data_IF_113649357419
#
_entry.id   IF_113649357419
#
_cell.length_a   1.000
_cell.length_b   1.000
_cell.length_c   1.000
_cell.angle_alpha   90.00
_cell.angle_beta   90.00
_cell.angle_gamma   90.00
#
_symmetry.space_group_name_H-M   'P 1'
#
loop_
_entity.id
_entity.type
_entity.pdbx_description
1 polymer ?
#
# COMPACT_ATOMS: atom_id res chain seq x y z
N UNK A 1 12.54 9.27 -0.66
CA UNK A 1 12.15 7.25 -0.86
C UNK A 1 13.36 7.20 -1.85
N UNK A 2 13.62 5.47 -1.28
CA UNK A 2 14.84 5.16 -2.08
C UNK A 2 14.57 4.51 -3.35
N UNK A 3 15.89 4.78 -4.06
CA UNK A 3 15.82 3.75 -5.02
C UNK A 3 14.95 2.09 -5.48
N UNK A 4 15.32 1.36 -4.50
CA UNK A 4 14.52 0.07 -3.61
C UNK A 4 12.94 0.76 -4.40
N UNK A 5 12.43 1.84 -3.21
CA UNK A 5 10.92 1.96 -3.21
C UNK A 5 10.57 2.16 -4.43
N UNK A 6 11.47 2.96 -5.45
CA UNK A 6 10.67 3.27 -6.11
C UNK A 6 10.87 2.03 -7.56
N UNK A 7 11.60 1.28 -7.70
CA UNK A 7 11.62 0.05 -8.44
C UNK A 7 10.52 -1.33 -7.98
N UNK A 8 10.54 -1.03 -6.55
CA UNK A 8 9.39 -1.66 -6.04
C UNK A 8 8.10 -1.17 -7.00
N UNK A 9 7.94 -0.07 -6.79
CA UNK A 9 6.73 0.86 -7.11
C UNK A 9 6.70 0.70 -8.52
N UNK A 10 7.44 0.31 -9.24
CA UNK A 10 7.46 0.05 -10.69
C UNK A 10 6.89 -1.33 -11.15
N UNK A 11 7.39 -1.81 -9.81
CA UNK A 11 6.56 -3.40 -10.15
C UNK A 11 4.90 -3.90 -9.63
N UNK A 12 4.84 -3.00 -8.44
CA UNK A 12 3.71 -3.04 -8.25
C UNK A 12 2.48 -1.99 -8.97
N UNK A 13 2.85 -1.17 -10.22
CA UNK A 13 2.15 -0.48 -11.20
C UNK A 13 1.67 -1.52 -11.88
N UNK A 14 3.20 -1.82 -12.53
CA UNK A 14 2.98 -3.21 -14.00
C UNK A 14 2.01 -3.91 -13.12
N UNK A 15 1.68 -4.72 -12.09
CA UNK A 15 1.12 -6.00 -11.83
C UNK A 15 -0.42 -5.44 -11.49
N UNK A 16 -1.11 -4.12 -11.13
CA UNK A 16 -1.96 -3.04 -11.00
C UNK A 16 -2.40 -3.26 -12.39
N UNK A 17 -1.84 -2.64 -13.17
CA UNK A 17 -2.31 -2.59 -15.05
C UNK A 17 -2.43 -3.96 -15.28
N UNK A 18 -1.71 -5.36 -15.26
CA UNK A 18 -1.89 -6.54 -16.20
C UNK A 18 -2.65 -6.91 -15.39
N UNK A 19 -2.47 -7.63 -14.53
CA UNK A 19 -3.18 -8.35 -13.12
C UNK A 19 -3.96 -7.72 -12.75
N UNK A 20 -4.38 -6.51 -12.11
CA UNK A 20 -5.42 -5.75 -11.53
C UNK A 20 -6.26 -4.81 -12.90
N UNK A 21 -5.61 -5.16 -14.05
CA UNK A 21 -6.78 -4.58 -15.36
C UNK A 21 -6.96 -3.22 -14.74
N UNK A 22 -6.26 -2.34 -13.56
CA UNK A 22 -6.81 -0.86 -13.58
C UNK A 22 -6.34 -0.19 -14.29
N UNK A 23 -6.91 0.75 -15.28
CA UNK A 23 -7.03 2.19 -16.02
C UNK A 23 -6.83 2.96 -15.92
N UNK A 24 -7.24 3.18 -14.86
CA UNK A 24 -7.60 4.58 -14.11
C UNK A 24 -5.81 5.15 -13.95
N UNK A 25 -6.15 6.94 -12.91
CA UNK A 25 -5.20 7.36 -12.84
C UNK A 25 -4.62 6.87 -11.78
N UNK A 26 -3.13 7.00 -11.57
CA UNK A 26 -2.24 6.29 -10.21
C UNK A 26 -1.76 7.60 -9.90
N UNK A 27 -1.77 7.98 -8.71
CA UNK A 27 -0.79 8.87 -8.03
C UNK A 27 0.70 8.60 -7.48
N UNK A 28 1.54 8.91 -8.15
CA UNK A 28 3.09 8.15 -7.12
C UNK A 28 3.81 9.53 -6.70
N UNK A 29 3.56 9.43 -5.54
CA UNK A 29 4.66 10.21 -4.80
C UNK A 29 5.98 10.13 -4.95
N UNK A 30 7.24 10.71 -4.60
CA UNK A 30 8.17 10.04 -5.11
C UNK A 30 9.42 11.67 -5.03
N UNK A 31 10.64 11.37 -4.62
CA UNK A 31 11.52 11.88 -5.03
C UNK A 31 12.18 11.32 -6.53
N UNK A 32 12.02 10.68 -7.47
CA UNK A 32 12.41 10.02 -8.55
C UNK A 32 11.45 10.34 -9.45
N UNK A 33 11.02 11.53 -9.62
CA UNK A 33 10.30 11.69 -10.70
C UNK A 33 10.08 11.07 -11.80
N UNK A 34 11.47 11.69 -12.91
CA UNK A 34 11.63 10.90 -14.04
C UNK A 34 11.28 9.32 -13.96
N UNK A 35 11.36 8.65 -13.40
CA UNK A 35 11.21 7.37 -13.46
C UNK A 35 9.25 7.20 -14.00
N UNK A 36 8.66 7.82 -13.59
CA UNK A 36 7.20 7.98 -13.49
C UNK A 36 6.19 8.81 -14.85
N UNK A 37 7.14 9.92 -14.55
CA UNK A 37 6.53 11.01 -15.39
C UNK A 37 6.46 9.95 -16.94
N UNK A 38 6.94 9.34 -17.52
CA UNK A 38 6.83 8.56 -19.15
C UNK A 38 5.67 8.00 -19.18
N UNK A 39 5.00 7.53 -17.67
CA UNK A 39 4.02 6.13 -17.65
C UNK A 39 3.04 6.67 -17.95
N UNK A 40 1.98 6.26 -18.47
CA UNK A 40 0.72 6.24 -18.93
C UNK A 40 -0.42 6.76 -17.99
N UNK A 41 -1.36 7.65 -17.27
CA UNK A 41 -2.04 7.54 -16.37
C UNK A 41 -1.77 7.84 -15.26
N UNK A 42 -0.05 8.14 -15.23
CA UNK A 42 0.14 8.30 -13.86
C UNK A 42 0.63 9.83 -13.35
N UNK A 43 -0.16 10.23 -12.25
CA UNK A 43 0.21 11.73 -11.95
C UNK A 43 1.12 11.42 -10.97
N UNK A 44 2.62 12.51 -10.86
CA UNK A 44 3.40 12.33 -10.47
C UNK A 44 3.67 13.51 -9.18
N UNK A 45 3.86 13.25 -8.22
CA UNK A 45 3.49 13.93 -6.97
C UNK A 45 4.84 14.35 -6.66
N UNK A 46 5.81 15.19 -7.12
CA UNK A 46 7.26 15.42 -6.31
C UNK A 46 7.49 16.00 -5.49
N UNK A 47 8.37 15.13 -4.45
CA UNK A 47 8.51 15.39 -3.09
C UNK A 47 10.19 15.59 -3.06
N UNK A 48 10.59 16.74 -2.07
CA UNK A 48 12.03 16.57 -1.91
C UNK A 48 12.53 14.98 -0.97
N UNK A 49 13.56 14.65 -1.34
CA UNK A 49 14.41 13.04 -0.69
C UNK A 49 14.66 13.87 0.68
N UNK A 50 14.33 12.76 1.72
CA UNK A 50 14.63 12.81 2.98
C UNK A 50 14.83 11.32 3.90
N UNK A 51 15.69 11.68 3.97
CA UNK A 51 16.54 10.61 5.62
C UNK A 51 15.47 10.10 6.69
N UNK A 52 14.62 10.69 7.16
CA UNK A 52 13.58 10.72 7.89
C UNK A 52 12.30 9.77 7.31
N UNK A 53 12.49 8.41 8.01
CA UNK A 53 11.34 7.33 7.54
C UNK A 53 9.80 7.90 7.29
N UNK A 54 9.96 8.31 8.56
CA UNK A 54 8.87 8.89 9.20
C UNK A 54 7.93 9.52 8.32
N UNK A 55 8.80 10.65 7.43
CA UNK A 55 8.21 11.57 6.36
C UNK A 55 8.17 10.64 5.49
N UNK A 56 8.60 10.17 4.70
CA UNK A 56 8.53 9.32 3.93
C UNK A 56 7.12 8.24 4.18
N UNK A 57 7.22 7.53 4.97
CA UNK A 57 5.85 7.20 5.57
C UNK A 57 4.67 7.70 5.38
N UNK A 58 4.67 9.25 5.86
CA UNK A 58 3.27 10.20 5.74
C UNK A 58 3.70 10.79 5.02
N UNK A 59 4.09 10.31 3.43
CA UNK A 59 3.28 11.04 2.00
C UNK A 59 2.38 10.25 1.83
N UNK A 60 1.72 9.62 2.22
CA UNK A 60 0.25 8.75 1.82
C UNK A 60 -0.71 9.62 2.58
N UNK A 61 -0.64 10.18 3.03
CA UNK A 61 -1.60 11.26 3.79
C UNK A 61 -1.40 12.91 3.04
N UNK A 62 -0.29 13.15 2.94
CA UNK A 62 -0.21 14.10 1.87
C UNK A 62 -0.65 13.81 0.13
N UNK A 63 -0.93 12.36 -0.52
CA UNK A 63 -1.44 12.15 -1.47
C UNK A 63 -2.72 12.39 -1.33
N UNK A 64 -3.35 11.87 -0.44
CA UNK A 64 -4.97 12.40 -0.15
C UNK A 64 -4.74 13.96 -0.26
N UNK A 65 -4.16 15.25 0.17
CA UNK A 65 -4.16 16.52 -0.39
C UNK A 65 -4.49 16.52 -2.13
N UNK A 66 -3.89 15.72 -2.90
CA UNK A 66 -3.65 16.06 -4.35
C UNK A 66 -5.16 15.28 -5.11
N UNK A 67 -5.78 14.55 -4.50
CA UNK A 67 -6.55 13.45 -5.19
C UNK A 67 -8.06 14.29 -4.91
N UNK A 68 -8.81 14.05 -6.04
CA UNK A 68 -10.69 14.98 -6.20
C UNK A 68 -11.27 14.05 -6.24
N UNK A 69 -10.96 12.77 -6.78
CA UNK A 69 -11.91 11.83 -6.15
C UNK A 69 -12.64 11.55 -5.10
N UNK A 70 -13.74 10.86 -4.65
CA UNK A 70 -14.36 10.83 -3.50
C UNK A 70 -14.32 9.95 -3.02
N UNK A 71 -13.70 8.49 -3.53
CA UNK A 71 -12.93 7.53 -2.68
C UNK A 71 -11.41 7.09 -3.33
N UNK A 72 -10.79 6.77 -2.60
CA UNK A 72 -8.95 7.04 -2.77
C UNK A 72 -8.24 5.52 -2.23
N UNK A 73 -7.74 4.52 -3.16
CA UNK A 73 -7.30 3.43 -2.75
C UNK A 73 -5.60 3.78 -2.39
N UNK A 74 -5.62 3.68 -1.23
CA UNK A 74 -3.56 3.44 -1.20
C UNK A 74 -3.22 2.91 -1.19
N UNK A 75 -1.84 2.30 -1.93
CA UNK A 75 -1.17 0.35 -2.06
C UNK A 75 0.20 1.44 -1.97
N UNK A 76 0.83 0.86 -0.52
CA UNK A 76 2.29 1.06 -0.52
C UNK A 76 2.57 0.05 -1.70
N UNK A 77 4.59 0.48 -2.01
CA UNK A 77 5.20 0.31 -3.51
C UNK A 77 5.45 -1.02 -3.41
N UNK A 78 5.57 -1.91 -1.66
CA UNK A 78 5.67 -3.26 -1.84
C UNK A 78 5.00 -4.36 -2.21
N UNK A 79 3.78 -3.87 -2.83
CA UNK A 79 2.95 -4.61 -2.90
C UNK A 79 3.25 -5.36 -4.35
N UNK A 80 2.10 -6.44 -4.17
CA UNK A 80 1.55 -7.39 -5.65
C UNK A 80 0.74 -7.43 -5.67
N UNK A 81 -0.52 -6.47 -7.42
CA UNK A 81 -1.86 -7.26 -7.41
C UNK A 81 -1.95 -8.49 -8.44
N UNK A 82 -2.71 -9.92 -7.80
CA UNK A 82 -2.66 -10.89 -8.00
C UNK A 82 -3.62 -11.22 -9.56
N UNK A 83 -4.88 -10.54 -9.22
CA UNK A 83 -5.76 -10.35 -9.74
C UNK A 83 -6.90 -9.03 -9.77
N UNK A 84 -7.87 -9.34 -10.95
CA UNK A 84 -8.83 -7.67 -11.48
C UNK A 84 -9.39 -6.97 -9.43
N UNK A 85 -8.75 -5.90 -9.75
CA UNK A 85 -8.93 -5.39 -8.48
C UNK A 85 -10.50 -4.76 -8.33
N UNK A 86 -10.86 -4.54 -9.30
CA UNK A 86 -12.15 -4.17 -9.41
C UNK A 86 -13.24 -4.89 -8.44
N UNK A 87 -13.04 -6.23 -8.71
CA UNK A 87 -14.22 -7.47 -7.64
C UNK A 87 -13.85 -6.69 -6.19
N UNK A 88 -12.53 -7.26 -5.84
CA UNK A 88 -12.30 -6.65 -4.68
C UNK A 88 -12.49 -5.31 -4.23
N UNK A 89 -12.35 -3.96 -5.06
CA UNK A 89 -12.80 -2.63 -4.78
C UNK A 89 -14.44 -2.49 -4.44
N UNK A 90 -15.19 -3.44 -5.30
CA UNK A 90 -16.49 -3.52 -5.12
C UNK A 90 -17.24 -4.03 -3.72
N UNK A 91 -16.66 -5.15 -3.53
CA UNK A 91 -16.56 -5.63 -2.09
C UNK A 91 -16.41 -5.03 -0.63
N UNK A 92 -15.22 -4.49 -0.79
CA UNK A 92 -14.80 -3.74 0.41
C UNK A 92 -15.51 -2.34 0.18
N UNK A 93 -15.90 -1.28 -0.51
CA UNK A 93 -16.51 0.02 -0.68
C UNK A 93 -17.74 -0.38 0.24
N UNK A 94 -18.58 -1.15 0.14
CA UNK A 94 -19.70 -1.20 1.09
C UNK A 94 -19.33 -0.67 2.97
N UNK A 95 -18.34 -1.07 3.15
CA UNK A 95 -17.85 -1.08 4.40
C UNK A 95 -17.46 0.50 4.63
N UNK A 96 -17.14 1.47 3.86
CA UNK A 96 -16.72 2.90 3.60
C UNK A 96 -18.18 3.55 3.96
N UNK A 97 -19.07 3.19 4.37
CA UNK A 97 -20.45 3.45 5.13
C UNK A 97 -20.24 3.55 6.35
N UNK A 98 -19.61 2.60 7.17
CA UNK A 98 -19.59 2.67 8.06
C UNK A 98 -18.58 3.13 8.92
N UNK A 99 -17.31 3.41 8.17
CA UNK A 99 -15.97 3.74 8.83
C UNK A 99 -15.16 4.92 7.52
N UNK A 100 -14.93 5.73 7.83
CA UNK A 100 -14.24 6.54 6.47
C UNK A 100 -12.85 6.16 6.21
N UNK A 101 -12.45 5.31 6.88
CA UNK A 101 -10.95 4.81 6.25
C UNK A 101 -11.18 3.43 6.96
N UNK A 102 -10.66 2.84 5.75
CA UNK A 102 -10.61 0.86 6.05
C UNK A 102 -8.83 0.78 5.94
N UNK A 103 -8.46 -0.21 6.91
CA UNK A 103 -7.49 -0.82 6.52
C UNK A 103 -7.59 -2.50 7.07
N UNK A 104 -6.50 -3.16 6.58
CA UNK A 104 -6.43 -4.14 7.12
C UNK A 104 -5.79 -4.49 8.42
N UNK A 105 -5.90 -5.74 8.94
CA UNK A 105 -5.13 -5.78 10.42
C UNK A 105 -4.15 -6.49 10.73
N UNK A 106 -3.30 -5.55 11.67
CA UNK A 106 -1.53 -6.05 11.72
C UNK A 106 -1.72 -6.13 13.45
N UNK A 107 -0.84 -7.20 13.31
CA UNK A 107 -0.93 -7.99 14.53
C UNK A 107 0.44 -7.46 15.57
N UNK A 108 1.33 -5.96 15.14
CA UNK A 108 1.94 -4.91 15.51
C UNK A 108 1.31 -3.65 15.38
N UNK A 109 1.87 -2.89 16.37
CA UNK A 109 2.45 -3.45 17.86
C UNK A 109 1.11 -3.83 19.19
N UNK A 110 -0.04 -3.78 18.54
CA UNK A 110 -1.37 -4.39 19.63
C UNK A 110 -1.90 -5.43 18.94
N UNK A 111 -3.01 -5.61 19.15
CA UNK A 111 -4.20 -6.33 18.85
C UNK A 111 -5.11 -5.54 18.49
N UNK A 112 -5.37 -5.72 16.77
CA UNK A 112 -6.70 -4.75 16.36
C UNK A 112 -5.91 -3.38 15.76
N UNK A 113 -4.25 -3.27 15.71
CA UNK A 113 -3.88 -2.58 14.58
C UNK A 113 -4.27 -2.46 13.33
N UNK A 114 -3.48 -1.78 12.84
CA UNK A 114 -3.91 -1.11 11.54
C UNK A 114 -2.84 -1.37 10.51
N UNK A 115 -2.68 -1.88 9.54
CA UNK A 115 -2.28 -2.17 8.79
C UNK A 115 -1.90 -0.92 7.41
N UNK A 116 -1.02 0.10 7.63
CA UNK A 116 -1.31 0.98 6.42
C UNK A 116 -0.73 0.75 5.12
N UNK A 117 -0.68 -0.48 4.68
CA UNK A 117 0.06 -0.81 3.19
C UNK A 117 -0.96 -0.89 2.25
N UNK A 118 -2.25 -1.04 3.10
CA UNK A 118 -3.65 -1.01 2.38
C UNK A 118 -4.52 0.18 2.98
N UNK A 119 -4.93 1.38 2.03
CA UNK A 119 -6.14 1.94 2.97
C UNK A 119 -6.88 2.31 1.62
N UNK A 120 -8.50 2.28 2.42
CA UNK A 120 -9.20 2.78 1.23
C UNK A 120 -10.03 3.84 2.45
N UNK A 121 -10.28 5.02 1.65
CA UNK A 121 -10.67 6.28 1.92
C UNK A 121 -12.08 6.96 1.56
N UNK A 122 -12.95 7.12 1.99
CA UNK A 122 -14.08 7.98 1.31
C UNK A 122 -13.29 9.71 1.52
N UNK A 123 -13.05 9.99 1.07
CA UNK A 123 -12.43 11.42 1.25
C UNK A 123 -13.12 12.77 1.25
N UNK A 124 -14.24 12.54 1.57
CA UNK A 124 -15.27 13.68 2.57
C UNK A 124 -15.37 13.45 3.61
N UNK A 125 -15.41 12.14 4.05
CA UNK A 125 -15.46 11.73 5.23
C UNK A 125 -14.31 11.54 6.18
N UNK A 126 -13.52 11.06 5.48
CA UNK A 126 -11.99 10.64 6.12
C UNK A 126 -11.15 12.03 5.91
N UNK A 127 -11.28 13.22 5.69
CA UNK A 127 -10.13 13.73 5.36
C UNK A 127 -10.16 14.39 7.11
N UNK A 128 -10.68 14.69 8.21
CA UNK A 128 -10.66 14.93 9.34
C UNK A 128 -9.58 13.75 10.06
N UNK A 129 -9.68 12.78 9.86
CA UNK A 129 -9.15 12.02 10.70
C UNK A 129 -7.69 11.56 9.68
N UNK A 130 -7.73 11.88 8.42
CA UNK A 130 -6.08 11.68 7.25
C UNK A 130 -5.74 13.00 7.95
N UNK A 131 -6.14 13.92 8.46
CA UNK A 131 -5.20 15.52 8.83
C UNK A 131 -5.03 15.26 10.48
N UNK A 132 -5.15 14.39 11.41
CA UNK A 132 -5.17 13.72 12.61
C UNK A 132 -4.10 13.36 12.38
N UNK A 133 -4.52 12.02 11.69
CA UNK A 133 -3.01 11.46 11.36
C UNK A 133 -1.84 11.68 10.97
N UNK A 134 -1.97 12.57 9.88
CA UNK A 134 -1.08 13.77 9.16
C UNK A 134 -0.18 14.38 10.38
N UNK A 135 -0.93 15.06 10.97
CA UNK A 135 -0.28 15.99 12.03
C UNK A 135 0.27 15.04 13.58
N UNK A 136 -0.13 13.80 13.67
CA UNK A 136 0.45 12.79 14.24
C UNK A 136 1.92 12.36 13.62
N UNK A 137 2.10 12.38 11.73
CA UNK A 137 3.13 11.89 11.91
C UNK A 137 4.08 12.93 11.77
N UNK A 138 3.90 13.85 11.51
CA UNK A 138 4.54 15.67 11.05
C UNK A 138 5.42 15.92 13.05
N UNK A 139 4.44 15.12 14.00
CA UNK A 139 5.06 15.51 15.48
C UNK A 139 6.33 14.70 15.38
N UNK A 140 6.95 13.78 15.00
CA UNK A 140 7.78 12.85 14.82
C UNK A 140 8.12 11.99 16.25
N UNK A 141 6.78 12.04 17.23
CA UNK A 141 7.23 11.42 18.41
C UNK A 141 6.70 9.66 18.05
N UNK A 142 6.62 9.53 17.02
CA UNK A 142 5.93 7.80 16.86
C UNK A 142 7.01 7.40 15.67
N UNK A 143 7.40 6.23 16.12
CA UNK A 143 8.56 5.15 15.51
C UNK A 143 8.15 4.60 13.88
N UNK A 144 6.66 4.41 13.40
CA UNK A 144 5.72 3.82 12.48
C UNK A 144 3.83 5.29 12.14
N UNK A 145 4.08 4.91 10.76
CA UNK A 145 2.70 5.65 10.21
C UNK A 145 1.45 5.14 11.22
N UNK A 146 1.64 3.37 10.94
CA UNK A 146 0.17 2.69 11.96
C UNK A 146 0.42 3.00 13.18
N UNK A 147 1.50 3.21 14.11
CA UNK A 147 1.28 3.90 15.59
C UNK A 147 0.87 5.05 15.53
N UNK A 148 1.62 5.68 14.63
CA UNK A 148 0.69 7.21 14.77
C UNK A 148 -0.99 7.03 14.38
N UNK A 149 -1.40 6.03 13.50
CA UNK A 149 -3.02 5.89 13.08
C UNK A 149 -3.84 5.66 14.35
N UNK A 150 -3.25 4.02 15.06
CA UNK A 150 -3.95 3.66 16.24
C UNK A 150 -3.68 5.13 16.89
N UNK A 151 -2.95 6.13 17.54
CA UNK A 151 -2.70 6.69 18.51
C UNK A 151 -3.78 8.08 18.28
N UNK A 152 -4.46 8.22 16.94
CA UNK A 152 -5.52 8.83 16.62
C UNK A 152 -6.81 8.21 16.20
N UNK A 153 -7.23 7.25 16.02
CA UNK A 153 -7.87 6.51 16.00
C UNK A 153 -8.76 6.42 17.18
N UNK A 154 -9.88 7.39 16.98
CA UNK A 154 -11.21 7.82 17.65
C UNK A 154 -12.72 6.93 17.27
N UNK A 155 -13.82 7.93 17.45
CA UNK A 155 -15.13 7.32 17.36
C UNK A 155 -15.13 7.86 16.28
N UNK A 156 -14.58 7.87 15.17
CA UNK A 156 -14.75 8.22 13.84
C UNK A 156 -13.79 7.63 13.35
N UNK A 157 -12.95 7.12 13.82
CA UNK A 157 -11.70 6.05 13.50
C UNK A 157 -11.44 5.41 12.17
N UNK A 158 -10.28 4.64 11.71
CA UNK A 158 -10.57 3.83 11.15
C UNK A 158 -10.89 2.33 11.56
N UNK A 159 -11.71 1.64 10.15
CA UNK A 159 -12.18 0.17 10.79
C UNK A 159 -10.98 -0.72 9.68
N UNK A 160 -11.85 -2.19 10.21
CA UNK A 160 -10.85 -3.14 9.64
C UNK A 160 -11.54 -3.60 7.87
N UNK A 161 -10.95 -4.27 7.10
CA UNK A 161 -11.89 -4.63 5.94
C UNK A 161 -12.76 -6.00 6.27
N UNK A 162 -14.01 -5.43 5.96
CA UNK A 162 -14.90 -6.65 5.72
C UNK A 162 -14.56 -8.58 5.66
N UNK A 163 -13.68 -8.64 4.70
CA UNK A 163 -13.35 -9.85 4.13
C UNK A 163 -11.52 -10.14 3.43
N UNK A 164 -11.01 -10.99 3.55
CA UNK A 164 -9.97 -11.35 2.97
C UNK A 164 -9.84 -11.24 1.42
N UNK A 165 -8.49 -10.68 1.04
CA UNK A 165 -8.38 -9.64 0.20
C UNK A 165 -6.68 -9.29 -0.28
N UNK A 166 -6.67 -9.62 1.15
CA UNK A 166 -4.71 -9.27 1.34
C UNK A 166 -3.93 -10.27 2.09
N UNK A 167 -2.68 -10.31 1.47
CA UNK A 167 -1.77 -11.60 2.81
C UNK A 167 -0.33 -11.06 2.70
N UNK A 168 0.16 -11.66 3.28
CA UNK A 168 2.06 -11.60 2.93
C UNK A 168 2.34 -12.29 2.16
N UNK A 169 3.46 -11.98 1.45
CA UNK A 169 4.13 -13.08 1.09
C UNK A 169 4.95 -14.46 2.28
N UNK A 170 5.13 -13.92 3.08
CA UNK A 170 5.69 -15.33 3.89
C UNK A 170 4.65 -16.54 4.31
N UNK A 171 3.60 -16.02 4.22
CA UNK A 171 2.37 -16.49 4.77
C UNK A 171 2.58 -17.52 3.15
N UNK A 172 2.04 -17.24 1.89
CA UNK A 172 2.58 -18.06 0.62
C UNK A 172 4.01 -18.78 0.42
N UNK A 173 4.94 -18.47 1.41
CA UNK A 173 6.90 -19.26 1.11
C UNK A 173 6.34 -20.07 2.03
N UNK A 174 5.63 -20.18 3.48
CA UNK A 174 5.93 -20.81 4.48
C UNK A 174 4.76 -22.65 4.02
N UNK A 175 3.79 -21.87 3.84
CA UNK A 175 2.30 -22.51 3.29
C UNK A 175 2.43 -23.64 2.59
N UNK A 176 3.33 -23.43 1.42
CA UNK A 176 3.83 -24.17 0.12
C UNK A 176 2.37 -23.98 -0.80
N UNK A 177 2.84 -24.80 -1.95
CA UNK A 177 1.55 -24.85 -2.84
C UNK A 177 -0.30 -24.50 -2.58
N UNK A 178 -0.52 -23.34 -1.60
CA UNK A 178 -1.55 -23.18 -1.69
C UNK A 178 -2.46 -22.56 -2.79
N UNK A 179 -3.52 -22.97 -3.66
CA UNK A 179 -4.15 -22.50 -4.82
C UNK A 179 -4.64 -21.06 -4.58
N UNK A 180 -4.86 -20.88 -3.49
CA UNK A 180 -5.34 -19.48 -2.75
C UNK A 180 -4.66 -18.38 -3.02
N UNK A 181 -4.37 -17.68 -3.83
CA UNK A 181 -3.90 -16.40 -3.27
C UNK A 181 -4.77 -15.37 -3.46
N UNK A 182 -4.40 -14.42 -2.56
CA UNK A 182 -5.13 -13.16 -2.36
C UNK A 182 -4.98 -11.98 -3.26
N UNK A 183 -5.94 -11.24 -3.85
CA UNK A 183 -5.67 -10.17 -4.69
C UNK A 183 -4.63 -8.91 -4.54
N UNK A 184 -4.24 -8.99 -3.42
CA UNK A 184 -3.36 -7.85 -2.57
C UNK A 184 -2.15 -8.86 -2.23
N UNK A 185 -0.67 -8.85 -2.68
CA UNK A 185 0.48 -9.78 -1.92
C UNK A 185 1.02 -8.24 -1.18
N UNK A 186 1.18 -8.93 0.42
CA UNK A 186 2.53 -7.68 0.41
C UNK A 186 3.82 -8.25 0.62
N UNK A 187 4.91 -7.67 0.50
CA UNK A 187 6.36 -8.57 0.33
C UNK A 187 7.15 -8.01 0.63
N UNK A 188 7.09 -8.05 1.96
CA UNK A 188 7.37 -7.03 3.31
C UNK A 188 8.94 -7.04 3.31
N UNK A 189 9.55 -5.84 4.01
CA UNK A 189 11.21 -6.36 4.09
C UNK A 189 11.47 -7.60 4.64
N UNK A 190 10.96 -7.60 5.89
CA UNK A 190 11.44 -9.07 6.36
C UNK A 190 11.37 -10.03 5.72
N UNK A 191 9.95 -10.09 4.83
CA UNK A 191 10.56 -11.38 3.92
C UNK A 191 11.55 -11.05 2.99
N UNK A 192 11.59 -10.19 2.05
CA UNK A 192 13.17 -9.92 1.61
C UNK A 192 14.34 -10.01 2.36
N UNK A 193 14.38 -9.95 3.57
CA UNK A 193 15.82 -10.47 4.42
C UNK A 193 16.18 -11.88 4.95
N UNK A 194 14.88 -12.27 4.79
CA UNK A 194 14.35 -14.17 5.53
C UNK A 194 14.39 -14.76 4.39
N UNK A 195 13.95 -14.76 2.92
CA UNK A 195 14.20 -15.46 1.55
C UNK A 195 15.67 -15.49 1.37
N UNK A 196 16.00 -16.12 -0.16
CA UNK A 196 17.22 -15.32 -1.16
C UNK A 196 16.27 -14.88 -2.17
N UNK A 197 16.98 -13.97 -2.74
CA UNK A 197 16.58 -12.94 -3.94
C UNK A 197 15.51 -13.99 -4.94
N UNK A 198 16.50 -15.02 -5.78
CA UNK A 198 15.93 -15.88 -6.57
C UNK A 198 14.47 -16.52 -6.33
N UNK A 199 14.65 -17.09 -4.88
CA UNK A 199 13.58 -17.54 -4.19
C UNK A 199 11.99 -16.65 -4.50
N UNK A 200 12.12 -15.28 -4.28
CA UNK A 200 10.82 -14.49 -4.22
C UNK A 200 10.81 -14.10 -6.08
N UNK A 201 11.62 -14.04 -6.27
CA UNK A 201 11.72 -13.20 -7.78
C UNK A 201 10.87 -14.81 -8.32
N UNK A 202 11.42 -16.45 -8.43
CA UNK A 202 10.76 -17.04 -8.88
C UNK A 202 9.10 -17.13 -8.45
N UNK A 203 8.69 -16.94 -7.44
CA UNK A 203 7.39 -16.95 -6.81
C UNK A 203 6.94 -16.02 -7.32
N UNK A 204 6.80 -15.25 -7.69
CA UNK A 204 6.54 -13.64 -7.96
C UNK A 204 6.51 -13.98 -9.67
N UNK A 205 6.77 -13.83 -10.41
CA UNK A 205 7.07 -14.78 -11.66
C UNK A 205 6.26 -15.94 -11.93
N UNK A 206 6.38 -17.12 -11.04
CA UNK A 206 5.45 -18.66 -12.02
C UNK A 206 4.56 -18.43 -10.99
N UNK A 207 4.38 -18.04 -9.87
CA UNK A 207 2.96 -18.49 -8.88
C UNK A 207 2.03 -17.15 -9.32
N UNK A 208 2.65 -16.03 -8.77
CA UNK A 208 1.92 -14.70 -9.26
C UNK A 208 1.70 -14.00 -10.75
N UNK A 209 2.53 -14.38 -11.44
CA UNK A 209 2.61 -14.46 -12.64
C UNK A 209 2.79 -12.23 -13.31
N UNK A 210 4.21 -12.45 -12.47
CA UNK A 210 4.45 -11.09 -12.30
C UNK A 210 5.39 -10.75 -13.29
N UNK A 211 5.29 -9.64 -14.30
CA UNK A 211 5.96 -9.66 -15.70
C UNK A 211 7.80 -9.07 -15.17
N UNK A 212 7.07 -7.71 -14.32
CA UNK A 212 8.23 -6.99 -14.12
C UNK A 212 8.77 -7.55 -12.79
N UNK A 213 9.39 -7.59 -12.70
CA UNK A 213 9.96 -7.85 -11.40
C UNK A 213 10.99 -7.09 -10.96
N UNK A 214 11.36 -6.57 -9.43
CA UNK A 214 12.13 -5.56 -8.81
C UNK A 214 13.27 -6.09 -8.99
N UNK A 215 14.42 -5.14 -9.34
CA UNK A 215 16.29 -5.03 -9.30
C UNK A 215 16.83 -5.01 -8.10
N UNK A 216 16.22 -4.05 -7.24
CA UNK A 216 16.74 -3.62 -6.11
C UNK A 216 15.91 -4.68 -5.05
N UNK A 217 16.70 -5.23 -4.11
CA UNK A 217 16.03 -5.71 -3.01
C UNK A 217 16.45 -5.37 -1.57
N UNK A 218 17.77 -4.44 -1.94
CA UNK A 218 18.76 -3.76 -0.46
C UNK A 218 17.82 -2.49 -0.39
#
# INVERSE_FOLDING_TARGET
MGEKYADWCLTMLTSLRERGAYRGPVYVITDLPELFEPLKNVVVVCVPSTRHRLIAKGCKQVLMHYVSEPVFLYLDSDLVVTSPIVDWYRDMQPALKRAPVLCYEDVKPVEGAYHGGVVLVDMVRGRAITERWERAVRSGRWGSDQACLYSVAGSDGPAHFPSTGFMFLRELLAEGDGDDVECIVHVTNGVIRAHHREEIESYLRERLGVSRLPRIFD
#
